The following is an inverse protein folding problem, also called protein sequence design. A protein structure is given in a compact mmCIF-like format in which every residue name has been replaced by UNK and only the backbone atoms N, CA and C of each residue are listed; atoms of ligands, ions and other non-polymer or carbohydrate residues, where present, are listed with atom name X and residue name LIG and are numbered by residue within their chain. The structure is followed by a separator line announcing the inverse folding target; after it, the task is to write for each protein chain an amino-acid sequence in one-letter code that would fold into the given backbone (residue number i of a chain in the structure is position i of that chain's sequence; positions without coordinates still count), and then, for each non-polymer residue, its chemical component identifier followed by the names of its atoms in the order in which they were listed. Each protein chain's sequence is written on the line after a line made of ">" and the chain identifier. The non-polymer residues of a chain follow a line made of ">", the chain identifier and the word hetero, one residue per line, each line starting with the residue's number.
data_IF_383422875690
#
_entry.id   IF_383422875690
#
_cell.length_a   1.000
_cell.length_b   1.000
_cell.length_c   1.000
_cell.angle_alpha   90.00
_cell.angle_beta   90.00
_cell.angle_gamma   90.00
#
_symmetry.space_group_name_H-M   'P 1'
#
loop_
_entity.id
_entity.type
_entity.pdbx_description
1 polymer ?
#
# COMPACT_ATOMS: atom_id res chain seq x y z
N UNK A 1 26.08 12.70 -32.06
CA UNK A 1 25.97 11.26 -31.64
C UNK A 1 25.90 11.19 -30.23
N UNK A 2 26.92 11.87 -29.50
CA UNK A 2 27.11 11.58 -28.11
C UNK A 2 25.77 11.83 -27.51
N UNK A 3 24.52 12.15 -27.16
CA UNK A 3 23.44 12.41 -26.18
C UNK A 3 22.81 11.13 -25.78
N UNK A 4 23.03 9.93 -26.54
CA UNK A 4 22.33 8.69 -26.50
C UNK A 4 23.34 7.74 -25.44
N UNK A 5 23.70 8.20 -25.08
CA UNK A 5 24.77 7.33 -24.51
C UNK A 5 24.26 7.23 -22.76
N UNK A 6 24.63 8.86 -22.36
CA UNK A 6 24.49 8.47 -20.51
C UNK A 6 22.95 8.60 -19.87
N UNK A 7 21.72 8.31 -21.46
CA UNK A 7 20.45 7.94 -20.67
C UNK A 7 20.41 6.21 -19.97
N UNK A 8 21.56 5.82 -20.23
CA UNK A 8 21.76 4.06 -20.03
C UNK A 8 22.33 4.27 -18.38
N UNK A 9 22.39 5.33 -18.17
CA UNK A 9 23.65 5.02 -16.50
C UNK A 9 23.28 5.30 -15.60
N UNK A 10 21.55 5.99 -15.69
CA UNK A 10 21.10 6.77 -14.81
C UNK A 10 19.15 6.37 -14.67
N UNK A 11 18.81 5.57 -14.34
CA UNK A 11 17.02 5.18 -14.59
C UNK A 11 16.33 6.43 -13.79
N UNK A 12 15.42 6.78 -14.89
CA UNK A 12 14.83 8.37 -14.39
C UNK A 12 13.66 8.43 -13.50
N UNK A 13 13.79 7.60 -12.76
CA UNK A 13 12.26 7.33 -11.33
C UNK A 13 13.73 7.00 -10.36
N UNK A 14 13.35 7.16 -9.21
CA UNK A 14 13.82 5.88 -8.11
C UNK A 14 13.35 5.09 -8.37
N UNK A 15 14.43 4.05 -7.95
CA UNK A 15 13.73 1.97 -7.97
C UNK A 15 13.03 1.75 -7.59
N UNK A 16 11.57 0.99 -7.88
CA UNK A 16 10.38 1.31 -7.28
C UNK A 16 11.04 0.77 -6.01
N UNK A 17 10.68 0.78 -4.85
CA UNK A 17 10.93 -0.10 -3.60
C UNK A 17 10.64 -1.19 -3.91
N UNK A 18 11.47 -2.19 -3.81
CA UNK A 18 11.10 -3.69 -3.90
C UNK A 18 11.00 -4.32 -5.61
N UNK A 19 11.24 -3.44 -6.60
CA UNK A 19 12.01 -4.20 -8.03
C UNK A 19 12.80 -4.77 -8.21
N UNK A 20 13.52 -4.67 -7.62
CA UNK A 20 14.60 -5.95 -7.38
C UNK A 20 13.54 -7.71 -6.90
N UNK A 21 13.06 -8.09 -5.97
CA UNK A 21 11.57 -9.15 -5.78
C UNK A 21 11.15 -9.31 -7.32
N UNK A 22 10.28 -8.00 -7.86
CA UNK A 22 9.49 -8.57 -8.96
C UNK A 22 10.63 -9.52 -9.98
N UNK A 23 11.44 -9.12 -9.91
CA UNK A 23 12.37 -10.02 -11.19
C UNK A 23 13.18 -10.83 -10.67
N UNK A 24 13.82 -11.33 -9.16
CA UNK A 24 14.49 -12.10 -8.60
C UNK A 24 13.56 -13.14 -7.61
N UNK A 25 12.78 -12.98 -7.36
CA UNK A 25 11.82 -13.17 -6.40
C UNK A 25 10.88 -14.70 -6.92
N UNK A 26 10.89 -15.32 -5.58
CA UNK A 26 9.78 -16.37 -6.64
C UNK A 26 8.55 -16.17 -5.96
N UNK A 27 7.68 -16.09 -7.77
CA UNK A 27 6.60 -15.28 -7.57
C UNK A 27 5.16 -16.35 -6.58
N UNK A 28 3.86 -16.01 -5.75
CA UNK A 28 3.40 -16.66 -5.60
C UNK A 28 2.24 -15.92 -5.91
N UNK A 29 1.24 -16.18 -6.57
CA UNK A 29 -0.27 -16.64 -6.65
C UNK A 29 -1.39 -16.72 -5.56
N UNK A 30 -2.20 -15.87 -5.10
CA UNK A 30 -2.83 -15.82 -3.97
C UNK A 30 -3.79 -15.51 -4.37
N UNK A 31 -4.83 -16.67 -4.00
CA UNK A 31 -6.33 -15.69 -4.33
C UNK A 31 -6.92 -14.78 -3.37
N UNK A 32 -7.42 -13.63 -3.38
CA UNK A 32 -8.09 -12.65 -2.99
C UNK A 32 -9.07 -13.48 -1.90
N UNK A 33 -9.84 -14.39 -1.76
CA UNK A 33 -10.50 -15.12 -1.06
C UNK A 33 -9.83 -15.99 0.57
N UNK A 34 -8.79 -16.09 -0.32
CA UNK A 34 -7.80 -16.24 0.87
C UNK A 34 -7.29 -15.45 1.48
N UNK A 35 -6.87 -14.37 1.68
CA UNK A 35 -6.68 -13.16 2.26
C UNK A 35 -7.73 -12.93 3.16
N UNK A 36 -6.98 -12.17 4.27
CA UNK A 36 -7.67 -11.61 5.16
C UNK A 36 -7.78 -10.11 4.96
N UNK A 37 -8.56 -9.08 5.04
CA UNK A 37 -8.66 -7.72 5.14
C UNK A 37 -9.02 -7.01 6.55
N UNK A 38 -7.99 -6.78 7.20
CA UNK A 38 -7.30 -6.31 8.40
C UNK A 38 -8.12 -4.70 8.08
N UNK A 39 -9.02 -4.15 9.67
CA UNK A 39 -8.73 -2.43 9.36
C UNK A 39 -8.05 -2.31 10.56
N UNK A 40 -7.64 -0.81 10.22
CA UNK A 40 -7.22 -0.17 11.56
C UNK A 40 -7.45 1.04 11.13
N UNK A 41 -7.70 2.18 12.29
CA UNK A 41 -8.06 3.46 12.60
C UNK A 41 -6.64 4.22 12.80
N UNK A 42 -6.68 5.56 11.31
CA UNK A 42 -5.73 6.22 12.20
C UNK A 42 -6.08 7.43 11.77
N UNK A 43 -5.43 8.73 12.66
CA UNK A 43 -6.06 9.98 12.98
C UNK A 43 -4.93 11.14 12.48
N UNK A 44 -5.52 11.52 11.28
CA UNK A 44 -5.50 12.28 10.55
C UNK A 44 -5.66 14.55 10.97
N UNK A 45 -4.54 14.82 11.05
CA UNK A 45 -4.85 15.99 11.34
C UNK A 45 -4.75 16.58 9.71
N UNK A 46 -6.03 17.50 9.85
CA UNK A 46 -6.45 18.59 8.71
C UNK A 46 -5.23 18.98 8.10
N UNK A 47 -4.52 18.90 6.92
CA UNK A 47 -3.29 20.35 6.37
C UNK A 47 -4.78 21.10 6.09
N UNK A 48 -4.26 22.08 6.88
CA UNK A 48 -4.81 23.71 6.26
C UNK A 48 -4.81 23.75 5.07
N UNK A 49 -5.18 23.12 4.36
CA UNK A 49 -5.84 23.93 3.18
C UNK A 49 -6.67 25.31 2.68
N UNK A 50 -7.79 25.47 3.88
CA UNK A 50 -8.93 26.47 4.19
C UNK A 50 -7.86 28.04 3.84
N UNK A 51 -8.32 28.67 3.02
CA UNK A 51 -7.79 30.33 3.03
C UNK A 51 -8.12 31.08 4.74
N UNK A 52 -7.77 31.60 5.07
CA UNK A 52 -7.65 32.44 6.21
C UNK A 52 -9.10 33.03 6.86
N UNK A 53 -9.59 33.51 5.67
CA UNK A 53 -11.09 33.47 5.58
C UNK A 53 -12.07 32.56 6.34
N UNK A 54 -11.50 31.51 6.18
CA UNK A 54 -12.05 30.21 6.41
C UNK A 54 -12.59 30.00 8.29
N UNK A 55 -10.89 30.07 8.32
CA UNK A 55 -10.06 29.69 9.71
C UNK A 55 -11.11 31.42 10.98
N UNK A 56 -11.01 32.70 10.02
CA UNK A 56 -11.92 33.19 10.95
C UNK A 56 -13.31 33.38 11.24
N UNK A 57 -14.19 32.92 9.98
CA UNK A 57 -15.55 32.67 9.92
C UNK A 57 -15.61 31.27 10.94
N UNK A 58 -15.02 30.27 11.34
CA UNK A 58 -15.11 29.16 12.06
C UNK A 58 -14.58 29.43 13.44
N UNK A 59 -13.73 30.69 13.32
CA UNK A 59 -13.08 31.29 14.86
C UNK A 59 -14.33 32.37 14.88
N UNK A 60 -15.12 32.82 14.64
CA UNK A 60 -16.58 34.05 15.05
C UNK A 60 -17.64 32.91 15.69
N UNK A 61 -18.10 31.86 15.08
CA UNK A 61 -18.72 30.39 15.04
C UNK A 61 -18.13 29.83 16.46
N UNK A 62 -17.16 29.96 17.11
CA UNK A 62 -16.31 28.59 17.65
C UNK A 62 -16.50 27.63 17.49
N UNK A 63 -16.39 27.15 16.55
CA UNK A 63 -15.56 26.09 15.53
C UNK A 63 -14.03 26.36 16.00
N UNK A 64 -13.63 24.86 16.58
CA UNK A 64 -12.51 24.48 16.50
C UNK A 64 -12.04 23.85 15.09
N UNK A 65 -11.22 24.38 14.61
CA UNK A 65 -10.50 23.20 13.13
C UNK A 65 -9.65 22.33 13.97
N UNK A 66 -9.13 21.90 15.19
CA UNK A 66 -8.73 20.44 15.34
C UNK A 66 -9.91 19.36 15.28
N UNK A 67 -10.61 19.13 14.53
CA UNK A 67 -11.34 18.06 14.00
C UNK A 67 -10.38 16.93 13.22
N UNK A 68 -9.79 15.94 13.98
CA UNK A 68 -8.73 15.07 13.90
C UNK A 68 -9.78 14.10 13.51
N UNK A 69 -9.66 13.47 12.07
CA UNK A 69 -10.77 12.48 11.58
C UNK A 69 -10.04 11.18 11.59
N UNK A 70 -10.60 10.49 12.14
CA UNK A 70 -10.63 9.04 12.09
C UNK A 70 -10.50 8.39 10.47
N UNK A 71 -9.73 8.00 10.17
CA UNK A 71 -9.71 7.31 8.79
C UNK A 71 -9.15 5.88 8.67
N UNK A 72 -10.01 5.20 7.88
CA UNK A 72 -9.64 3.65 8.09
C UNK A 72 -8.82 3.52 7.15
N UNK A 73 -7.45 2.98 7.70
CA UNK A 73 -6.30 1.82 6.73
C UNK A 73 -7.19 0.51 7.02
N UNK A 74 -6.20 0.21 5.85
CA UNK A 74 -6.52 -1.30 5.83
C UNK A 74 -5.00 -2.21 5.62
N UNK A 75 -4.93 -3.00 5.91
CA UNK A 75 -3.91 -3.98 5.68
C UNK A 75 -3.95 -5.68 4.87
N UNK A 76 -3.19 -6.37 4.28
CA UNK A 76 -3.74 -7.57 4.02
C UNK A 76 -2.70 -8.65 4.67
N UNK A 77 -3.62 -9.77 4.84
CA UNK A 77 -3.10 -10.92 6.02
C UNK A 77 -3.41 -11.76 4.43
N UNK A 78 -1.75 -12.54 4.17
CA UNK A 78 -2.26 -13.70 3.40
C UNK A 78 -1.44 -15.06 4.36
N UNK A 79 -2.13 -16.22 4.34
CA UNK A 79 -1.58 -17.31 5.12
C UNK A 79 -0.40 -17.66 3.47
N UNK A 80 1.29 -17.76 4.14
CA UNK A 80 1.73 -18.69 3.31
C UNK A 80 2.67 -19.83 4.34
N UNK A 81 3.06 -20.88 3.10
CA UNK A 81 3.78 -22.19 3.30
C UNK A 81 5.19 -22.39 2.95
N UNK A 82 6.18 -21.54 3.14
CA UNK A 82 7.42 -22.05 2.03
C UNK A 82 7.74 -23.53 1.98
N UNK A 83 7.26 -24.40 3.33
CA UNK A 83 7.66 -25.94 3.31
C UNK A 83 5.96 -26.27 4.14
N UNK A 84 6.75 -27.80 4.36
CA UNK A 84 5.37 -28.49 4.68
C UNK A 84 5.32 -28.41 6.75
N UNK A 85 6.17 -27.59 6.93
CA UNK A 85 5.99 -27.55 8.36
C UNK A 85 6.16 -26.25 9.10
N UNK A 86 6.06 -24.84 8.06
CA UNK A 86 6.75 -23.93 8.52
C UNK A 86 5.07 -23.27 8.00
N UNK A 87 4.82 -22.53 8.95
CA UNK A 87 3.42 -21.69 8.78
C UNK A 87 3.84 -20.38 8.65
N UNK A 88 3.53 -19.18 7.70
CA UNK A 88 3.71 -18.33 8.04
C UNK A 88 2.48 -17.10 7.38
N UNK A 89 2.66 -16.03 8.02
CA UNK A 89 1.44 -14.87 7.56
C UNK A 89 2.29 -13.82 7.15
N UNK A 90 1.79 -13.47 5.69
CA UNK A 90 2.57 -12.00 5.39
C UNK A 90 1.34 -11.07 5.33
N UNK A 91 2.13 -9.62 5.57
CA UNK A 91 1.22 -8.69 5.77
C UNK A 91 1.38 -7.53 4.36
N UNK A 92 0.56 -7.16 4.01
CA UNK A 92 0.95 -6.16 2.94
C UNK A 92 1.58 -4.69 4.03
N UNK A 93 2.03 -3.87 2.89
CA UNK A 93 1.81 -2.18 3.46
C UNK A 93 -0.08 -1.88 3.74
N UNK A 94 0.48 -0.79 4.15
CA UNK A 94 -0.80 -0.20 4.43
C UNK A 94 -1.40 0.38 3.62
N UNK A 95 -2.94 0.21 3.47
CA UNK A 95 -3.36 0.85 2.17
C UNK A 95 -4.51 1.71 2.53
N UNK A 96 -4.33 3.13 2.42
CA UNK A 96 -4.83 4.35 2.78
C UNK A 96 -6.22 4.48 2.22
N UNK A 97 -7.10 3.48 1.98
CA UNK A 97 -8.31 2.99 1.55
C UNK A 97 -9.66 2.38 2.78
N UNK A 98 -10.83 2.61 2.86
CA UNK A 98 -11.82 2.03 3.61
C UNK A 98 -11.28 0.89 2.83
N UNK A 99 -12.31 -0.16 4.17
CA UNK A 99 -12.35 -2.11 3.47
C UNK A 99 -12.97 -2.04 2.44
N UNK A 100 -14.24 -1.23 2.40
CA UNK A 100 -15.56 -1.38 1.05
C UNK A 100 -14.63 -1.39 -0.09
N UNK A 101 -13.74 -0.04 -0.26
CA UNK A 101 -13.27 0.17 -1.19
C UNK A 101 -11.78 -1.04 -1.64
N UNK A 102 -11.11 -1.42 -0.61
CA UNK A 102 -10.69 -2.07 -0.91
C UNK A 102 -11.24 -3.52 -1.11
N UNK A 103 -12.03 -3.97 -0.69
CA UNK A 103 -13.04 -5.32 -1.08
C UNK A 103 -13.26 -5.09 -2.63
N UNK A 104 -13.83 -3.91 -2.78
CA UNK A 104 -14.29 -3.85 -4.14
C UNK A 104 -12.84 -4.03 -5.64
N UNK A 105 -11.81 -3.34 -5.06
CA UNK A 105 -10.69 -3.24 -5.56
C UNK A 105 -10.46 -5.00 -5.93
N UNK A 106 -9.97 -5.57 -4.77
CA UNK A 106 -9.66 -7.23 -4.51
C UNK A 106 -10.91 -8.24 -5.45
N UNK A 107 -11.56 -8.02 -5.15
CA UNK A 107 -12.83 -8.60 -5.89
C UNK A 107 -12.52 -8.29 -7.47
N UNK A 108 -12.69 -7.48 -8.06
CA UNK A 108 -12.15 -6.96 -9.47
C UNK A 108 -10.61 -8.05 -10.15
N UNK A 109 -9.55 -8.07 -9.32
CA UNK A 109 -8.36 -8.18 -9.69
C UNK A 109 -8.63 -10.08 -9.36
N UNK A 110 -9.18 -10.37 -8.25
CA UNK A 110 -9.24 -12.05 -8.30
C UNK A 110 -7.93 -12.79 -7.15
N UNK A 111 -6.81 -12.37 -8.19
CA UNK A 111 -5.40 -12.88 -7.68
C UNK A 111 -4.44 -11.38 -6.79
N UNK A 112 -3.63 -11.58 -6.22
CA UNK A 112 -2.77 -11.36 -5.93
C UNK A 112 -1.40 -11.78 -5.91
N UNK A 113 -0.38 -10.92 -6.54
CA UNK A 113 0.76 -11.57 -6.72
C UNK A 113 1.81 -10.96 -5.58
N UNK A 114 2.37 -12.41 -5.04
CA UNK A 114 3.47 -11.77 -3.63
C UNK A 114 4.82 -12.38 -4.11
N UNK A 115 6.02 -11.72 -4.25
CA UNK A 115 7.23 -11.63 -4.65
C UNK A 115 7.52 -12.20 -3.14
N UNK A 116 8.65 -13.57 -2.68
CA UNK A 116 9.06 -13.81 -1.50
C UNK A 116 10.82 -14.29 -2.40
N UNK A 117 11.51 -13.74 -1.49
CA UNK A 117 13.30 -13.87 -1.45
C UNK A 117 12.95 -15.52 -1.16
N UNK A 118 13.76 -16.29 -2.29
CA UNK A 118 13.88 -17.50 -1.84
C UNK A 118 15.08 -17.84 -0.88
N UNK A 119 15.12 -17.04 -0.52
CA UNK A 119 16.92 -16.94 0.49
C UNK A 119 16.28 -16.45 2.17
N UNK A 120 15.36 -15.37 2.24
CA UNK A 120 14.88 -15.13 2.78
C UNK A 120 13.19 -14.65 3.16
N UNK A 121 12.91 -15.43 3.32
CA UNK A 121 11.33 -15.37 3.38
C UNK A 121 10.36 -14.22 4.40
N UNK A 122 11.32 -13.70 4.93
CA UNK A 122 11.09 -12.67 5.78
C UNK A 122 10.81 -10.91 4.59
N UNK A 123 11.78 -11.17 3.28
CA UNK A 123 11.87 -10.53 2.49
C UNK A 123 10.63 -10.50 1.20
N UNK A 124 10.13 -10.00 1.16
CA UNK A 124 8.78 -10.04 0.35
C UNK A 124 8.19 -8.92 -0.13
N UNK A 125 7.12 -8.80 -1.06
CA UNK A 125 6.97 -7.81 -1.84
C UNK A 125 5.12 -8.49 -2.20
N UNK A 126 4.47 -7.35 -1.88
CA UNK A 126 2.88 -7.88 -1.96
C UNK A 126 2.69 -6.82 -3.28
N UNK A 127 2.53 -7.49 -5.25
CA UNK A 127 1.95 -6.41 -5.66
C UNK A 127 0.59 -6.06 -5.88
N UNK A 128 0.34 -5.14 -5.76
CA UNK A 128 -0.50 -4.23 -5.04
C UNK A 128 -0.96 -2.54 -6.10
N UNK A 129 0.23 -2.65 -7.15
CA UNK A 129 -0.61 -1.70 -7.69
C UNK A 129 -1.72 -1.02 -8.19
N UNK A 130 -2.72 -2.17 -8.55
CA UNK A 130 -4.06 -1.98 -8.74
C UNK A 130 -4.72 -1.59 -7.59
N UNK A 131 -4.21 -1.01 -6.76
CA UNK A 131 -4.65 -0.32 -5.57
C UNK A 131 -4.68 1.21 -5.75
N UNK A 132 -3.81 1.38 -6.54
CA UNK A 132 -4.10 3.35 -6.88
C UNK A 132 -4.11 3.67 -8.19
N UNK A 133 -5.24 2.53 -8.86
CA UNK A 133 -6.03 2.77 -10.17
C UNK A 133 -7.27 3.67 -9.61
#
# INVERSE_FOLDING_TARGET
>A
MLKRIIGLLFPTSPPEPHAFLKSTGSRIMVNVQDCTIITSNYYEERADSDGLEVHMLDGLIGHRSDEMRAREICYLSCAYRPDQHTRMELLSPYIYKDRMTVNFLLERHKQISIYVNPVDCREYYFDLEFMNA
#
